data_IF_459820020995
#
_entry.id   IF_459820020995
#
_cell.length_a   1.000
_cell.length_b   1.000
_cell.length_c   1.000
_cell.angle_alpha   90.00
_cell.angle_beta   90.00
_cell.angle_gamma   90.00
#
_symmetry.space_group_name_H-M   'P 1'
#
loop_
_entity.id
_entity.type
_entity.pdbx_description
1 polymer ?
#
# COMPACT_ATOMS: atom_id res chain seq x y z
N UNK A 1 -3.45 -49.01 4.17
CA UNK A 1 -3.92 -48.40 2.97
C UNK A 1 -3.19 -47.00 2.64
N UNK A 2 -2.52 -46.71 3.91
CA UNK A 2 -1.45 -45.52 3.69
C UNK A 2 0.08 -46.53 3.06
N UNK A 3 0.40 -47.61 3.82
CA UNK A 3 1.83 -48.44 3.52
C UNK A 3 1.30 -49.09 2.15
N UNK A 4 0.62 -49.05 1.75
CA UNK A 4 0.42 -49.58 0.12
C UNK A 4 0.65 -48.40 -0.67
N UNK A 5 -0.29 -47.15 -0.83
CA UNK A 5 -0.24 -46.71 -1.40
C UNK A 5 1.27 -45.60 -1.91
N UNK A 6 2.03 -45.36 -0.28
CA UNK A 6 3.32 -45.22 -0.73
C UNK A 6 4.32 -46.20 -0.76
N UNK A 7 4.49 -47.28 -0.96
CA UNK A 7 5.04 -48.76 -1.29
C UNK A 7 6.43 -48.31 -2.23
N UNK A 8 5.99 -48.14 -3.65
CA UNK A 8 6.66 -47.98 -4.37
C UNK A 8 7.27 -46.04 -4.80
N UNK A 9 6.73 -45.65 -3.68
CA UNK A 9 7.09 -43.91 -4.12
C UNK A 9 8.59 -43.67 -2.96
N UNK A 10 9.44 -42.86 -3.25
CA UNK A 10 10.03 -41.62 -2.55
C UNK A 10 9.74 -41.43 -1.22
N UNK A 11 8.52 -41.64 -0.98
CA UNK A 11 7.87 -40.83 0.17
C UNK A 11 8.01 -41.86 1.30
N UNK A 12 8.02 -41.15 2.66
CA UNK A 12 7.89 -41.76 4.06
C UNK A 12 6.58 -41.23 4.65
N UNK A 13 6.08 -41.37 5.29
CA UNK A 13 5.22 -40.79 6.46
C UNK A 13 5.18 -40.99 7.63
N UNK A 14 4.48 -39.92 8.84
CA UNK A 14 4.96 -39.53 9.96
C UNK A 14 3.37 -38.99 10.61
N UNK A 15 2.94 -39.75 11.22
CA UNK A 15 1.77 -39.10 12.26
C UNK A 15 2.47 -38.00 13.40
N UNK A 16 2.03 -36.94 12.98
CA UNK A 16 1.94 -35.36 14.34
C UNK A 16 0.67 -35.62 14.61
N UNK A 17 0.10 -36.05 15.86
CA UNK A 17 -1.52 -35.70 16.51
C UNK A 17 -2.13 -35.70 15.17
N UNK A 18 -2.79 -34.87 14.57
CA UNK A 18 -3.76 -34.85 13.60
C UNK A 18 -3.44 -34.65 12.13
N UNK A 19 -2.36 -34.57 11.69
CA UNK A 19 -1.51 -34.13 11.06
C UNK A 19 -1.08 -35.66 10.18
N UNK A 20 -0.73 -35.77 8.74
CA UNK A 20 0.17 -36.88 8.34
C UNK A 20 1.39 -36.35 7.67
N UNK A 21 2.28 -35.83 7.61
CA UNK A 21 3.30 -35.37 7.36
C UNK A 21 4.24 -36.82 6.80
N UNK A 22 4.34 -36.24 5.06
CA UNK A 22 5.19 -36.67 3.98
C UNK A 22 6.60 -36.20 4.08
N UNK A 23 7.58 -37.05 4.08
CA UNK A 23 8.84 -36.80 3.79
C UNK A 23 9.17 -37.91 2.80
N UNK A 24 10.99 -37.05 2.26
CA UNK A 24 10.93 -37.49 1.51
C UNK A 24 12.17 -38.73 1.88
N UNK A 25 12.16 -40.30 1.50
CA UNK A 25 12.86 -41.26 1.92
C UNK A 25 14.40 -40.49 1.59
N UNK A 26 15.12 -40.31 1.35
CA UNK A 26 16.42 -39.54 1.39
C UNK A 26 16.78 -38.31 2.03
N UNK A 27 16.04 -37.74 2.91
CA UNK A 27 16.28 -36.54 3.66
C UNK A 27 16.64 -37.55 4.72
N UNK A 28 17.72 -37.96 5.22
CA UNK A 28 18.34 -38.46 6.20
C UNK A 28 19.14 -37.61 7.13
N UNK A 29 19.28 -36.03 6.43
CA UNK A 29 20.45 -35.20 6.88
C UNK A 29 19.29 -34.62 8.17
N UNK A 30 17.56 -34.47 7.98
CA UNK A 30 16.87 -33.52 8.98
C UNK A 30 16.88 -34.57 10.50
N UNK A 31 16.75 -35.45 10.23
CA UNK A 31 16.11 -36.14 11.32
C UNK A 31 16.96 -36.34 12.37
N UNK A 32 18.53 -35.66 12.19
CA UNK A 32 18.95 -35.76 13.43
C UNK A 32 19.54 -34.50 14.14
N UNK A 33 18.17 -33.64 14.01
CA UNK A 33 18.22 -32.51 15.27
C UNK A 33 17.48 -33.41 16.61
N UNK A 34 16.86 -34.35 16.89
CA UNK A 34 15.80 -35.15 17.44
C UNK A 34 16.69 -35.51 18.20
N UNK A 35 18.44 -35.73 18.25
CA UNK A 35 18.96 -36.19 19.17
C UNK A 35 20.44 -35.38 19.66
N UNK A 36 20.06 -34.17 19.58
CA UNK A 36 20.67 -33.38 20.47
C UNK A 36 20.33 -32.72 21.71
N UNK A 37 20.61 -33.44 23.31
CA UNK A 37 20.16 -32.83 24.31
C UNK A 37 19.70 -31.58 24.37
N UNK A 38 18.45 -31.79 24.01
CA UNK A 38 17.83 -30.23 24.35
C UNK A 38 18.07 -29.90 26.06
N UNK A 39 18.48 -28.63 26.19
CA UNK A 39 18.21 -28.17 27.28
C UNK A 39 17.52 -26.90 27.77
N UNK A 40 17.16 -27.03 29.03
CA UNK A 40 15.78 -26.05 29.52
C UNK A 40 17.01 -24.78 29.91
N UNK A 41 16.72 -23.60 29.60
CA UNK A 41 17.32 -22.34 29.33
C UNK A 41 16.33 -21.60 30.27
N UNK A 42 16.37 -20.75 31.45
CA UNK A 42 15.73 -19.73 32.20
C UNK A 42 16.23 -18.62 32.04
N UNK A 43 15.63 -17.28 32.01
CA UNK A 43 16.20 -16.20 31.66
C UNK A 43 15.19 -14.89 32.28
N UNK A 44 15.17 -14.12 32.57
CA UNK A 44 14.38 -12.60 32.83
C UNK A 44 14.75 -11.44 31.59
N UNK A 45 13.71 -11.22 30.95
CA UNK A 45 13.86 -9.95 30.37
C UNK A 45 13.24 -8.46 30.78
N UNK A 46 14.12 -7.56 31.13
CA UNK A 46 13.75 -6.34 31.51
C UNK A 46 13.91 -5.20 30.53
N UNK A 47 13.50 -4.12 31.08
CA UNK A 47 13.63 -2.68 30.26
C UNK A 47 15.20 -2.07 30.47
N UNK A 48 15.71 -0.78 29.78
CA UNK A 48 16.40 -0.03 30.12
C UNK A 48 16.25 0.35 32.19
N UNK A 49 14.86 0.59 32.23
CA UNK A 49 15.00 1.20 33.87
C UNK A 49 15.26 -0.33 34.79
N UNK A 50 15.01 -1.69 34.43
CA UNK A 50 15.31 -2.53 34.75
C UNK A 50 13.43 -3.54 35.29
N UNK A 51 12.51 -3.01 34.80
CA UNK A 51 11.43 -2.92 35.24
C UNK A 51 11.46 -4.50 34.06
N UNK A 52 10.56 -4.98 34.51
CA UNK A 52 10.16 -6.57 34.03
C UNK A 52 8.99 -6.55 32.67
N UNK A 53 9.29 -7.09 31.58
CA UNK A 53 9.11 -6.63 30.36
C UNK A 53 8.15 -8.15 30.39
N UNK A 54 6.40 -8.22 30.61
CA UNK A 54 5.45 -8.98 30.57
C UNK A 54 5.05 -9.26 29.33
N UNK A 55 4.99 -10.72 28.85
CA UNK A 55 4.45 -11.32 27.27
C UNK A 55 5.31 -10.88 26.18
N UNK A 56 6.81 -10.84 26.82
CA UNK A 56 7.59 -10.48 25.51
C UNK A 56 7.97 -11.95 25.02
N UNK A 57 8.03 -12.15 23.53
CA UNK A 57 8.20 -13.10 22.99
C UNK A 57 9.34 -13.58 22.95
N UNK A 58 9.75 -15.02 23.07
CA UNK A 58 11.15 -15.32 23.32
C UNK A 58 10.87 -16.68 22.49
N UNK A 59 11.72 -16.57 21.01
CA UNK A 59 11.95 -17.80 20.17
C UNK A 59 13.12 -18.08 19.69
N UNK A 60 13.27 -19.56 19.29
CA UNK A 60 14.28 -20.00 18.68
C UNK A 60 14.51 -19.43 16.86
N UNK A 61 15.56 -18.24 16.70
CA UNK A 61 15.50 -18.04 15.51
C UNK A 61 15.24 -19.14 14.44
N UNK A 62 14.59 -18.87 13.40
CA UNK A 62 14.35 -19.90 12.61
C UNK A 62 13.71 -21.07 12.76
N UNK A 63 12.89 -21.07 13.95
CA UNK A 63 11.97 -22.17 13.89
C UNK A 63 10.11 -21.80 14.59
N UNK A 64 9.74 -22.61 14.85
CA UNK A 64 8.06 -22.02 15.63
C UNK A 64 8.93 -22.60 16.99
N UNK A 65 9.21 -22.79 17.76
CA UNK A 65 9.73 -22.92 18.87
C UNK A 65 9.77 -21.74 19.74
N UNK A 66 9.35 -21.47 20.99
CA UNK A 66 9.28 -20.29 21.52
C UNK A 66 8.25 -19.98 22.88
N UNK A 67 8.33 -19.02 23.84
CA UNK A 67 7.68 -19.21 24.75
C UNK A 67 7.12 -17.61 25.07
N UNK A 68 6.52 -17.14 26.41
CA UNK A 68 6.04 -15.73 26.26
C UNK A 68 7.00 -15.87 28.13
N UNK A 69 7.20 -14.46 28.52
CA UNK A 69 7.53 -14.09 29.65
C UNK A 69 6.51 -13.55 30.70
N UNK A 70 6.48 -14.56 32.00
CA UNK A 70 5.51 -13.86 32.99
C UNK A 70 5.67 -12.93 33.13
N UNK A 71 4.67 -12.86 34.46
CA UNK A 71 4.71 -11.08 34.79
C UNK A 71 5.77 -10.72 35.76
N UNK A 72 6.87 -11.49 36.09
CA UNK A 72 8.19 -11.18 36.87
C UNK A 72 9.17 -11.02 35.54
N UNK A 73 8.67 -11.41 34.05
CA UNK A 73 9.60 -11.04 33.11
C UNK A 73 10.40 -12.66 32.87
N UNK A 74 10.22 -13.42 33.31
CA UNK A 74 10.95 -14.71 33.77
C UNK A 74 10.38 -15.45 32.25
N UNK A 75 11.30 -16.40 31.71
CA UNK A 75 10.94 -17.47 30.19
C UNK A 75 11.71 -18.87 30.75
N UNK A 76 11.14 -19.84 30.25
CA UNK A 76 11.65 -21.00 30.61
C UNK A 76 11.76 -21.51 29.22
N UNK A 77 12.54 -22.37 28.36
CA UNK A 77 12.48 -22.83 27.06
C UNK A 77 13.56 -23.33 27.05
N UNK A 78 13.09 -24.82 26.07
CA UNK A 78 13.81 -25.94 26.29
C UNK A 78 14.62 -25.70 24.32
N UNK A 79 16.28 -25.65 24.46
CA UNK A 79 16.72 -25.21 23.73
C UNK A 79 18.11 -26.02 22.95
N UNK A 80 17.98 -26.61 21.79
CA UNK A 80 19.46 -27.01 21.81
C UNK A 80 20.67 -26.66 21.50
N UNK A 81 21.90 -26.77 21.30
CA UNK A 81 23.31 -26.30 21.86
C UNK A 81 23.45 -25.38 20.53
N UNK A 82 24.49 -24.03 21.14
CA UNK A 82 24.24 -22.86 20.16
C UNK A 82 22.91 -22.62 19.49
N UNK A 83 22.02 -22.26 19.99
CA UNK A 83 20.82 -21.76 19.69
C UNK A 83 21.18 -20.16 19.76
N UNK A 84 20.18 -19.60 18.94
CA UNK A 84 19.88 -18.20 18.84
C UNK A 84 18.74 -17.96 19.31
N UNK A 85 18.37 -17.30 20.26
CA UNK A 85 17.36 -16.61 20.65
C UNK A 85 17.09 -15.29 20.00
N UNK A 86 15.51 -15.19 19.45
CA UNK A 86 15.65 -14.01 19.64
C UNK A 86 14.03 -12.90 20.13
N UNK A 87 14.43 -12.49 21.29
CA UNK A 87 13.27 -11.66 21.72
C UNK A 87 12.87 -10.24 21.39
N UNK A 88 11.58 -10.47 20.82
CA UNK A 88 10.71 -9.62 20.97
C UNK A 88 9.87 -8.89 21.50
N UNK A 89 8.81 -7.26 21.81
CA UNK A 89 7.89 -7.21 22.08
C UNK A 89 7.38 -5.68 21.64
N UNK A 90 6.29 -5.50 21.48
CA UNK A 90 5.27 -4.40 21.18
C UNK A 90 6.09 -3.00 21.90
N UNK A 91 6.09 -2.27 21.40
CA UNK A 91 7.46 -1.22 21.72
C UNK A 91 8.71 -1.16 21.97
N UNK A 92 9.88 -2.59 21.67
CA UNK A 92 10.94 -2.69 21.81
C UNK A 92 11.56 -3.12 20.71
N UNK A 93 12.99 -3.06 20.63
CA UNK A 93 13.93 -3.41 19.50
C UNK A 93 14.28 -4.73 19.90
N UNK A 94 13.71 -5.42 18.38
CA UNK A 94 14.15 -6.89 18.67
C UNK A 94 15.87 -7.29 18.89
N UNK A 95 15.89 -8.12 20.14
CA UNK A 95 17.38 -8.28 20.02
C UNK A 95 17.31 -10.35 20.12
N UNK A 96 18.78 -10.25 19.10
CA UNK A 96 18.85 -11.51 19.45
C UNK A 96 20.57 -11.68 20.10
N UNK A 97 20.04 -12.67 20.75
CA UNK A 97 21.22 -13.52 21.98
C UNK A 97 21.67 -15.07 21.20
N UNK A 98 22.87 -15.05 21.38
CA UNK A 98 23.64 -16.49 20.90
C UNK A 98 23.35 -17.15 22.15
N UNK A 99 23.09 -18.64 22.35
CA UNK A 99 23.02 -18.93 23.42
C UNK A 99 23.70 -19.87 23.84
N UNK A 100 25.16 -19.77 24.52
CA UNK A 100 26.54 -20.36 24.51
C UNK A 100 26.25 -21.41 26.30
N UNK A 101 27.03 -22.00 26.81
CA UNK A 101 27.27 -22.63 27.86
C UNK A 101 26.59 -22.63 28.82
N UNK A 102 26.01 -21.31 29.02
CA UNK A 102 25.31 -21.36 30.07
C UNK A 102 23.76 -21.27 30.50
N UNK A 103 23.05 -21.47 31.33
CA UNK A 103 21.79 -22.04 31.75
C UNK A 103 20.79 -20.80 32.15
N UNK A 104 21.03 -19.52 32.31
CA UNK A 104 20.61 -18.49 32.08
C UNK A 104 20.95 -17.50 31.31
N UNK A 105 19.58 -16.71 30.59
CA UNK A 105 20.44 -15.98 29.64
C UNK A 105 19.29 -14.73 29.76
N UNK A 106 19.22 -13.63 31.09
CA UNK A 106 18.84 -12.33 31.00
C UNK A 106 19.07 -10.85 30.17
N UNK A 107 17.89 -10.52 29.81
CA UNK A 107 18.13 -9.58 28.32
C UNK A 107 17.44 -8.12 29.11
N UNK A 108 17.93 -7.14 28.23
CA UNK A 108 17.81 -5.76 28.56
C UNK A 108 17.19 -5.97 27.26
N UNK A 109 16.00 -5.12 27.36
CA UNK A 109 15.17 -4.25 25.96
C UNK A 109 15.73 -3.16 25.89
N UNK A 110 15.68 -2.83 24.90
CA UNK A 110 15.78 -1.24 24.39
C UNK A 110 14.53 -0.92 24.10
N UNK A 111 13.66 0.05 24.44
CA UNK A 111 12.86 0.64 24.39
C UNK A 111 12.78 0.93 22.51
N UNK A 112 12.35 0.70 21.84
CA UNK A 112 12.28 1.70 20.16
C UNK A 112 11.52 2.67 20.67
N UNK A 113 12.42 3.73 20.71
CA UNK A 113 12.67 5.12 20.63
C UNK A 113 12.23 5.63 19.60
N UNK A 114 12.22 4.58 18.54
CA UNK A 114 11.73 4.83 17.02
C UNK A 114 10.17 4.81 17.10
N UNK A 115 9.43 5.62 18.05
CA UNK A 115 7.72 6.71 17.92
C UNK A 115 8.35 6.85 15.92
N UNK A 116 7.51 6.52 15.30
CA UNK A 116 7.47 7.21 14.15
C UNK A 116 6.50 7.96 14.73
N UNK A 117 7.36 9.15 14.93
CA UNK A 117 6.78 10.62 15.16
C UNK A 117 6.27 10.96 13.61
N UNK A 118 5.25 10.89 13.63
CA UNK A 118 4.60 10.77 11.88
C UNK A 118 4.66 12.39 12.37
N UNK A 119 5.39 12.39 10.64
CA UNK A 119 6.57 13.91 10.49
C UNK A 119 5.71 14.33 9.95
N UNK A 120 4.31 15.46 10.04
CA UNK A 120 3.80 16.43 9.04
C UNK A 120 4.82 17.64 8.56
N UNK A 121 5.00 17.30 6.92
CA UNK A 121 5.74 18.52 6.23
C UNK A 121 4.83 20.01 6.26
N UNK A 122 5.16 20.71 7.42
CA UNK A 122 4.63 22.13 7.29
C UNK A 122 5.74 22.78 6.39
N UNK A 123 4.71 23.66 5.62
CA UNK A 123 5.39 25.03 4.71
C UNK A 123 7.03 25.16 4.54
N UNK A 124 7.88 25.36 5.46
CA UNK A 124 9.78 25.23 5.50
C UNK A 124 9.78 23.99 6.79
N UNK A 125 9.67 23.16 6.86
CA UNK A 125 9.87 21.98 7.86
C UNK A 125 9.28 20.93 8.27
N UNK A 126 9.35 20.34 8.51
CA UNK A 126 8.73 18.70 9.12
C UNK A 126 8.75 18.97 11.08
N UNK A 127 7.30 18.81 11.35
CA UNK A 127 7.10 19.13 12.87
C UNK A 127 6.31 18.04 12.83
N UNK A 128 6.69 17.69 14.10
CA UNK A 128 6.05 16.05 14.85
C UNK A 128 4.45 16.49 15.03
N UNK A 129 3.32 15.53 14.62
CA UNK A 129 2.19 15.49 14.70
C UNK A 129 1.63 16.04 15.38
N UNK A 130 1.74 15.66 16.85
CA UNK A 130 1.46 16.20 17.86
C UNK A 130 1.60 17.44 18.33
N UNK A 131 2.42 18.43 17.66
CA UNK A 131 2.89 19.67 18.14
C UNK A 131 2.18 20.82 16.94
N UNK A 132 1.45 19.90 15.98
CA UNK A 132 0.52 20.61 14.94
C UNK A 132 -0.81 21.19 15.90
N UNK A 133 -0.83 21.83 16.30
CA UNK A 133 -2.30 22.49 16.67
C UNK A 133 -3.11 22.28 15.78
N UNK A 134 -3.20 21.62 14.51
CA UNK A 134 -4.15 22.30 13.58
C UNK A 134 -4.76 20.61 13.21
N UNK A 135 -6.23 20.90 12.44
CA UNK A 135 -6.41 19.69 11.76
C UNK A 135 -5.80 18.88 10.24
N UNK A 136 -4.80 18.11 10.68
CA UNK A 136 -4.17 17.77 9.54
C UNK A 136 -4.62 15.87 9.74
N UNK A 137 -4.84 15.74 7.84
CA UNK A 137 -4.95 14.12 7.89
C UNK A 137 -3.88 13.75 7.08
N UNK A 138 -2.95 12.91 7.57
CA UNK A 138 -1.76 12.09 6.68
C UNK A 138 -2.19 10.91 6.02
N UNK A 139 -1.94 10.64 4.75
CA UNK A 139 -2.35 9.42 4.11
C UNK A 139 -1.04 8.95 3.66
N UNK A 140 -0.46 7.54 4.35
CA UNK A 140 0.50 6.84 3.56
C UNK A 140 0.69 6.24 2.28
N UNK A 141 1.36 5.67 1.62
CA UNK A 141 1.04 4.97 0.33
C UNK A 141 0.73 4.04 0.69
N UNK A 142 0.94 2.99 1.74
CA UNK A 142 0.91 1.91 2.29
C UNK A 142 -0.86 1.80 3.03
N UNK A 143 -1.48 2.87 2.53
CA UNK A 143 -2.99 3.42 2.68
C UNK A 143 -3.72 3.61 1.72
N UNK A 144 -2.78 3.95 0.47
CA UNK A 144 -3.91 4.34 -0.61
C UNK A 144 -4.81 3.68 -1.36
N UNK A 145 -5.55 4.26 -1.90
CA UNK A 145 -6.31 3.34 -2.55
C UNK A 145 -5.78 2.49 -3.71
N UNK A 146 -5.52 1.13 -3.81
CA UNK A 146 -4.55 0.10 -4.55
C UNK A 146 -5.65 -0.06 -6.16
N UNK A 147 -5.82 1.41 -6.69
CA UNK A 147 -6.07 1.21 -8.12
C UNK A 147 -5.23 1.68 -9.35
N UNK A 148 -5.41 1.48 -10.50
CA UNK A 148 -4.95 1.62 -11.72
C UNK A 148 -5.61 2.76 -11.78
N UNK A 149 -4.73 3.93 -11.43
CA UNK A 149 -5.08 5.53 -11.74
C UNK A 149 -4.22 6.40 -12.18
N UNK A 150 -4.83 7.21 -12.65
CA UNK A 150 -3.54 8.23 -13.48
C UNK A 150 -3.73 9.88 -12.82
N UNK A 151 -4.21 9.52 -11.69
CA UNK A 151 -5.03 11.17 -10.83
C UNK A 151 -4.58 10.66 -9.01
N UNK A 152 -3.70 11.23 -8.79
CA UNK A 152 -3.51 11.22 -7.58
C UNK A 152 -4.27 11.54 -6.24
N UNK A 153 -5.06 12.37 -6.43
CA UNK A 153 -6.68 12.81 -6.00
C UNK A 153 -7.25 11.35 -5.55
N UNK A 154 -7.40 10.15 -6.37
CA UNK A 154 -8.01 9.17 -6.43
C UNK A 154 -7.62 8.04 -5.36
N UNK A 155 -6.37 8.28 -4.79
CA UNK A 155 -5.35 7.82 -4.39
C UNK A 155 -6.21 8.44 -2.38
N UNK A 156 -6.53 9.09 -2.40
CA UNK A 156 -6.94 9.70 -1.17
C UNK A 156 -8.17 9.67 -0.99
N UNK A 157 -9.28 9.27 -2.04
CA UNK A 157 -11.10 9.48 -2.12
C UNK A 157 -11.54 8.20 -0.78
N UNK A 158 -12.25 9.35 -0.19
CA UNK A 158 -13.12 8.32 0.88
C UNK A 158 -12.28 8.23 2.30
N UNK A 159 -11.00 8.74 2.04
CA UNK A 159 -9.92 8.60 3.29
C UNK A 159 -9.89 9.84 3.93
N UNK A 160 -10.32 10.44 3.84
CA UNK A 160 -10.14 12.03 4.33
C UNK A 160 -11.11 12.89 4.59
N UNK A 161 -11.55 12.84 5.84
CA UNK A 161 -13.02 13.59 6.58
C UNK A 161 -12.87 15.44 5.79
N UNK A 162 -14.21 15.36 5.35
CA UNK A 162 -14.48 16.65 4.45
C UNK A 162 -13.77 17.29 3.45
N UNK A 163 -13.23 16.05 2.88
CA UNK A 163 -12.43 16.36 1.49
C UNK A 163 -13.40 15.47 0.40
N UNK A 164 -13.89 16.21 -0.64
CA UNK A 164 -14.74 15.81 -1.73
C UNK A 164 -13.72 15.41 -2.67
N UNK A 165 -13.67 14.44 -3.58
CA UNK A 165 -13.60 14.25 -4.70
C UNK A 165 -14.53 13.93 -5.84
N UNK A 166 -14.78 14.77 -7.32
CA UNK A 166 -15.47 14.23 -7.90
C UNK A 166 -14.78 14.29 -9.38
N UNK A 167 -14.62 12.76 -10.33
CA UNK A 167 -14.22 12.95 -11.16
C UNK A 167 -15.28 13.35 -12.38
N UNK A 168 -15.10 14.07 -12.64
CA UNK A 168 -16.78 15.17 -13.80
C UNK A 168 -16.99 14.16 -14.63
N UNK A 169 -16.38 13.20 -15.52
CA UNK A 169 -16.58 12.75 -16.72
C UNK A 169 -15.54 11.20 -16.71
N UNK A 170 -15.99 10.23 -17.37
CA UNK A 170 -15.41 9.22 -17.80
C UNK A 170 -14.11 9.10 -18.45
N UNK A 171 -13.62 10.39 -18.96
CA UNK A 171 -12.18 10.64 -19.93
C UNK A 171 -11.59 10.44 -18.62
N UNK A 172 -10.57 9.36 -18.74
CA UNK A 172 -9.17 8.60 -18.27
C UNK A 172 -8.30 10.07 -18.17
N UNK A 173 -8.21 11.36 -18.57
CA UNK A 173 -7.44 12.83 -18.47
C UNK A 173 -8.00 13.22 -17.82
N UNK A 174 -9.36 13.26 -17.52
CA UNK A 174 -9.74 14.43 -16.43
C UNK A 174 -8.83 14.76 -15.53
N UNK A 175 -9.01 15.57 -15.01
CA UNK A 175 -8.65 16.02 -13.05
C UNK A 175 -9.74 16.19 -12.35
N UNK A 176 -9.75 15.32 -11.36
CA UNK A 176 -10.66 15.40 -10.35
C UNK A 176 -11.05 16.77 -9.68
N UNK A 177 -11.79 16.76 -9.48
CA UNK A 177 -12.29 18.10 -8.91
C UNK A 177 -12.91 17.41 -7.20
N UNK A 178 -11.43 18.60 -6.97
CA UNK A 178 -11.06 18.69 -5.19
C UNK A 178 -12.32 19.84 -4.60
N UNK A 179 -12.61 19.36 -3.61
CA UNK A 179 -13.35 20.44 -2.82
C UNK A 179 -13.00 20.20 -1.44
N UNK A 180 -12.35 20.64 -0.48
CA UNK A 180 -12.45 20.79 1.03
C UNK A 180 -13.39 21.63 1.43
N UNK A 181 -14.40 20.83 2.47
CA UNK A 181 -15.41 21.24 3.42
C UNK A 181 -15.95 22.48 2.69
N UNK A 182 -16.42 21.78 1.23
CA UNK A 182 -17.52 21.99 0.56
C UNK A 182 -17.30 23.33 -0.24
N UNK A 183 -18.05 24.20 -0.81
CA UNK A 183 -17.52 25.51 -2.22
C UNK A 183 -17.69 26.63 -1.14
N UNK A 184 -16.83 27.52 -1.01
CA UNK A 184 -16.29 28.45 -0.25
C UNK A 184 -16.68 29.78 -1.06
N UNK A 185 -17.27 29.61 -1.92
CA UNK A 185 -17.05 30.93 -2.76
C UNK A 185 -17.90 30.60 -3.99
N UNK A 186 -18.50 31.56 -4.47
CA UNK A 186 -19.87 31.42 -5.81
C UNK A 186 -18.66 32.00 -7.42
N UNK A 187 -17.63 32.63 -7.32
CA UNK A 187 -16.56 33.23 -8.44
C UNK A 187 -15.38 32.85 -8.58
N UNK A 188 -14.73 32.26 -7.50
CA UNK A 188 -13.58 32.05 -7.60
C UNK A 188 -13.46 30.48 -7.19
N UNK A 189 -12.22 29.84 -7.52
CA UNK A 189 -11.51 28.33 -7.47
C UNK A 189 -11.90 27.72 -5.84
N UNK A 190 -12.87 26.83 -5.83
CA UNK A 190 -13.03 26.14 -4.30
C UNK A 190 -11.71 25.12 -4.06
N UNK A 191 -11.14 25.21 -5.20
CA UNK A 191 -9.80 24.25 -5.25
C UNK A 191 -8.92 24.55 -4.19
N UNK A 192 -8.86 23.47 -3.65
CA UNK A 192 -7.19 23.96 -2.31
C UNK A 192 -5.97 23.95 -3.13
N UNK A 193 -4.89 24.49 -2.73
CA UNK A 193 -3.53 24.38 -3.39
C UNK A 193 -2.81 23.13 -3.08
N UNK A 194 -2.26 22.86 -4.11
CA UNK A 194 -1.65 22.00 -4.40
C UNK A 194 -0.50 21.82 -4.23
N UNK A 195 0.89 21.39 -3.35
CA UNK A 195 2.56 21.57 -3.81
C UNK A 195 2.79 20.01 -3.55
N UNK A 196 3.98 20.14 -4.66
CA UNK A 196 4.42 19.05 -4.76
C UNK A 196 6.41 19.13 -3.86
N UNK A 197 6.78 18.60 -3.47
CA UNK A 197 7.88 18.54 -2.85
C UNK A 197 7.88 20.04 -2.17
N UNK A 198 6.67 20.66 -1.82
CA UNK A 198 6.78 22.42 -1.70
C UNK A 198 6.97 23.14 -2.52
N UNK A 199 6.49 22.60 -3.84
CA UNK A 199 6.25 23.60 -5.04
C UNK A 199 5.30 23.18 -5.39
N UNK A 200 4.55 25.00 -6.00
CA UNK A 200 2.88 24.64 -6.53
C UNK A 200 2.82 23.90 -7.78
N UNK A 201 1.82 22.62 -7.73
CA UNK A 201 1.74 21.69 -8.83
C UNK A 201 0.46 21.55 -9.18
N UNK A 202 0.24 20.21 -10.28
CA UNK A 202 -1.06 19.68 -10.41
C UNK A 202 -0.70 18.23 -9.89
N UNK A 203 -2.15 17.36 -9.32
CA UNK A 203 -2.09 16.42 -9.06
C UNK A 203 -1.16 15.31 -10.34
N UNK A 204 -2.35 16.09 -11.28
CA UNK A 204 -1.96 14.92 -12.86
C UNK A 204 0.09 15.12 -13.07
N UNK A 205 0.71 15.89 -12.87
CA UNK A 205 1.78 16.09 -13.06
C UNK A 205 2.79 15.18 -11.96
N UNK A 206 2.73 14.29 -11.07
CA UNK A 206 3.26 13.27 -10.06
C UNK A 206 2.72 11.75 -10.69
N UNK A 207 3.38 10.94 -10.91
CA UNK A 207 2.81 9.64 -11.13
C UNK A 207 2.49 9.16 -9.72
N UNK A 208 0.98 8.89 -9.58
CA UNK A 208 0.50 7.78 -8.35
C UNK A 208 1.87 6.74 -7.33
N UNK A 209 2.58 6.52 -8.23
CA UNK A 209 3.59 5.36 -7.79
C UNK A 209 4.64 5.54 -6.99
N UNK A 210 5.31 7.34 -7.48
CA UNK A 210 6.40 7.99 -6.76
C UNK A 210 5.61 8.43 -5.99
N UNK A 211 4.65 8.48 -5.15
CA UNK A 211 4.07 9.55 -3.93
C UNK A 211 4.35 8.58 -2.78
N UNK A 212 5.22 9.24 -1.98
CA UNK A 212 5.41 8.12 0.02
C UNK A 212 3.98 8.85 0.74
N UNK A 213 3.78 10.67 0.69
CA UNK A 213 2.70 10.37 1.58
C UNK A 213 1.98 11.84 1.01
N UNK A 214 0.87 12.33 1.28
CA UNK A 214 -0.11 13.18 0.83
C UNK A 214 -0.72 13.77 2.61
N UNK A 215 -0.48 15.10 2.67
CA UNK A 215 -0.69 15.39 3.81
C UNK A 215 -2.23 16.74 3.35
N UNK A 216 -3.09 16.62 4.21
CA UNK A 216 -4.16 17.68 3.60
C UNK A 216 -4.37 18.70 5.40
N UNK A 217 -3.90 19.70 4.76
CA UNK A 217 -4.20 20.74 5.68
C UNK A 217 -5.32 21.80 5.38
N UNK A 218 -6.50 21.35 6.49
CA UNK A 218 -7.82 21.42 6.42
C UNK A 218 -8.19 23.00 7.25
N UNK A 219 -7.35 23.64 8.00
CA UNK A 219 -7.31 24.86 8.42
C UNK A 219 -6.73 25.82 7.93
N UNK A 220 -7.15 26.89 7.95
CA UNK A 220 -6.52 28.08 7.79
C UNK A 220 -5.36 28.57 8.15
N UNK A 221 -5.04 27.93 9.47
CA UNK A 221 -4.39 28.17 10.34
C UNK A 221 -3.35 27.51 9.88
N UNK A 222 -3.61 26.04 9.40
CA UNK A 222 -2.41 25.22 8.80
C UNK A 222 -2.17 25.71 7.42
N UNK A 223 -2.94 26.52 6.88
CA UNK A 223 -3.13 27.10 5.72
C UNK A 223 -1.81 28.30 5.71
N UNK A 224 -2.31 29.01 6.66
CA UNK A 224 -1.62 30.09 6.43
C UNK A 224 -0.15 31.03 6.37
N UNK A 225 0.65 29.43 6.17
CA UNK A 225 1.93 29.87 5.93
C UNK A 225 1.87 30.08 4.32
N UNK A 226 0.79 29.23 3.49
CA UNK A 226 0.85 29.88 2.10
C UNK A 226 -0.04 30.98 1.69
N UNK A 227 -0.23 31.71 2.33
CA UNK A 227 -1.08 33.15 2.58
C UNK A 227 -2.93 32.61 1.91
N UNK A 228 -2.86 34.03 0.79
CA UNK A 228 -4.45 34.02 0.75
C UNK A 228 -4.91 32.60 -0.48
N UNK A 229 -3.81 31.82 -0.89
CA UNK A 229 -3.61 30.75 -1.72
C UNK A 229 -3.98 29.62 -0.86
N UNK A 230 -3.69 29.31 0.26
CA UNK A 230 -3.92 28.66 1.88
C UNK A 230 -5.46 28.79 2.00
N UNK A 231 -6.50 29.31 1.54
CA UNK A 231 -7.44 30.24 1.98
C UNK A 231 -8.94 28.47 1.69
N UNK A 232 -8.55 27.70 0.73
CA UNK A 232 -9.25 26.92 0.73
C UNK A 232 -9.03 25.43 1.04
N UNK A 233 -7.82 25.60 1.66
CA UNK A 233 -6.85 24.16 1.86
C UNK A 233 -5.82 23.99 1.51
N UNK A 234 -4.66 23.15 1.66
CA UNK A 234 -3.94 22.63 1.31
C UNK A 234 -3.17 21.46 0.95
N UNK A 235 -2.61 20.81 -0.13
CA UNK A 235 -2.84 19.30 -0.67
C UNK A 235 -0.94 19.12 -0.67
N UNK A 236 -0.59 18.61 0.37
CA UNK A 236 0.91 18.11 0.22
C UNK A 236 1.47 17.24 -0.33
N UNK A 237 1.94 17.27 -1.04
CA UNK A 237 2.35 15.42 -2.02
C UNK A 237 3.85 15.85 -1.43
N UNK A 238 4.32 14.90 -1.13
CA UNK A 238 5.83 14.53 -0.67
C UNK A 238 5.86 13.27 -1.33
N UNK A 239 6.99 13.49 -2.50
CA UNK A 239 7.40 11.81 -3.26
C UNK A 239 8.47 11.21 -2.71
N UNK A 240 8.48 9.86 -3.22
CA UNK A 240 9.59 8.87 -2.02
C UNK A 240 10.50 9.72 -3.02
N UNK A 241 11.48 9.89 -1.78
CA UNK A 241 13.29 10.05 -1.91
C UNK A 241 14.24 9.37 -1.00
N UNK A 242 14.89 8.75 -1.82
CA UNK A 242 16.69 8.47 -0.99
C UNK A 242 17.01 8.92 -0.20
N UNK A 243 16.82 8.86 1.16
CA UNK A 243 17.62 9.22 2.62
C UNK A 243 18.51 8.67 3.35
N UNK A 244 19.56 9.49 3.32
CA UNK A 244 20.92 9.02 3.51
C UNK A 244 21.70 7.96 2.54
N UNK A 245 22.62 7.38 3.35
CA UNK A 245 23.03 5.31 2.89
C UNK A 245 21.97 4.92 2.17
N UNK A 246 21.63 4.70 1.17
CA UNK A 246 20.64 3.41 0.79
C UNK A 246 21.26 2.53 0.19
N UNK A 247 21.24 1.24 -0.54
CA UNK A 247 22.19 0.55 -1.53
C UNK A 247 20.25 1.18 -3.20
N UNK A 248 21.23 1.17 -3.85
CA UNK A 248 20.41 1.41 -5.26
C UNK A 248 18.61 0.57 -5.46
N UNK A 249 17.77 0.90 -5.56
CA UNK A 249 16.42 0.15 -5.00
C UNK A 249 15.85 0.76 -6.61
N UNK A 250 15.39 -0.31 -7.45
CA UNK A 250 14.78 -0.45 -8.67
C UNK A 250 13.34 -1.03 -8.32
N UNK A 251 12.37 0.17 -8.44
CA UNK A 251 10.68 -0.49 -8.61
C UNK A 251 9.97 -0.19 -9.74
N UNK A 252 9.58 -1.41 -10.12
CA UNK A 252 8.68 -1.57 -11.62
C UNK A 252 7.64 -1.75 -11.10
N UNK A 253 7.04 -1.35 -11.55
CA UNK A 253 4.87 -1.41 -11.74
C UNK A 253 4.71 -1.51 -12.73
N UNK A 254 3.85 -2.01 -13.28
CA UNK A 254 2.97 -2.49 -14.45
C UNK A 254 1.21 -2.95 -14.29
N UNK A 255 0.94 -2.11 -14.83
CA UNK A 255 -0.86 -2.06 -14.74
C UNK A 255 -1.46 -2.40 -15.97
N UNK A 256 -2.49 -3.03 -16.24
CA UNK A 256 -3.05 -3.70 -17.76
C UNK A 256 -4.55 -3.89 -16.84
N UNK A 257 -5.34 -3.13 -17.49
CA UNK A 257 -6.76 -2.72 -17.51
C UNK A 257 -7.63 -2.69 -18.58
N UNK A 258 -8.92 -3.05 -18.80
CA UNK A 258 -9.51 -3.13 -19.83
C UNK A 258 -10.97 -2.55 -18.92
N UNK A 259 -12.05 -1.79 -19.92
CA UNK A 259 -13.01 -0.99 -19.76
C UNK A 259 -13.97 -1.44 -20.27
N UNK A 260 -15.37 -2.28 -19.65
CA UNK A 260 -16.62 -2.04 -20.65
C UNK A 260 -17.67 -1.43 -19.82
N UNK A 261 -18.58 -1.07 -21.38
CA UNK A 261 -19.84 -0.18 -20.91
C UNK A 261 -20.63 -1.46 -20.57
N UNK A 262 -20.99 -1.13 -18.84
CA UNK A 262 -21.79 -1.87 -18.01
C UNK A 262 -23.67 -2.02 -18.97
N UNK A 263 -23.86 -0.73 -19.09
CA UNK A 263 -25.37 -0.49 -19.45
C UNK A 263 -25.29 0.92 -20.02
N UNK A 264 -25.90 0.92 -21.29
CA UNK A 264 -26.75 1.83 -22.21
C UNK A 264 -27.87 2.48 -22.02
N UNK A 265 -27.86 3.33 -22.82
CA UNK A 265 -29.40 4.21 -22.76
C UNK A 265 -29.91 3.24 -24.10
N UNK A 266 -31.41 2.90 -23.91
CA UNK A 266 -32.27 1.77 -24.66
C UNK A 266 -32.01 2.51 -26.21
N UNK A 267 -31.19 2.50 -27.23
CA UNK A 267 -31.34 3.19 -28.38
C UNK A 267 -32.48 2.17 -29.52
N UNK A 268 -33.55 2.92 -30.08
CA UNK A 268 -33.46 2.46 -31.30
C UNK A 268 -33.18 1.92 -32.06
N UNK A 269 -33.08 0.47 -32.23
CA UNK A 269 -32.87 -0.30 -33.39
C UNK A 269 -33.51 0.29 -34.61
N UNK A 270 -32.97 -0.73 -35.74
CA UNK A 270 -33.21 -0.20 -37.09
C UNK A 270 -34.81 -1.10 -37.43
N UNK A 271 -34.94 -2.41 -37.03
CA UNK A 271 -35.99 -3.17 -37.00
C UNK A 271 -37.46 -2.36 -36.31
N UNK A 272 -36.91 -1.64 -35.01
CA UNK A 272 -37.99 -0.89 -34.51
C UNK A 272 -38.28 0.29 -34.80
N UNK A 273 -37.37 1.10 -35.52
CA UNK A 273 -37.62 2.18 -36.40
C UNK A 273 -38.39 1.72 -37.68
N UNK A 274 -38.16 0.99 -38.75
CA UNK A 274 -38.69 0.26 -39.69
C UNK A 274 -40.57 0.13 -39.20
N UNK A 275 -40.53 -0.69 -38.01
CA UNK A 275 -41.98 -1.01 -37.48
C UNK A 275 -42.84 0.37 -37.60
N UNK A 276 -42.11 1.69 -36.87
CA UNK A 276 -42.39 2.74 -36.66
C UNK A 276 -42.75 3.79 -38.29
N UNK A 277 -41.86 3.10 -38.61
CA UNK A 277 -41.88 3.96 -40.41
C UNK A 277 -43.13 3.20 -41.01
N UNK A 278 -43.77 2.15 -40.49
CA UNK A 278 -45.00 1.35 -41.18
C UNK A 278 -46.32 2.17 -40.62
N UNK A 279 -45.79 2.26 -39.30
CA UNK A 279 -47.19 2.49 -38.16
C UNK A 279 -47.55 4.09 -38.82
N UNK A 280 -46.59 4.77 -40.06
CA UNK A 280 -47.27 5.96 -39.88
C UNK A 280 -46.46 7.25 -39.22
N UNK A 281 -45.46 7.08 -38.61
CA UNK A 281 -44.56 8.04 -38.19
C UNK A 281 -44.26 9.41 -38.66
N UNK A 282 -44.52 10.59 -38.42
CA UNK A 282 -44.55 11.64 -39.43
C UNK A 282 -42.93 12.18 -39.81
N UNK A 283 -42.80 11.99 -40.78
CA UNK A 283 -41.47 12.89 -41.39
C UNK A 283 -40.59 11.70 -41.08
N UNK A 284 -41.01 10.37 -41.00
CA UNK A 284 -39.64 9.13 -40.79
C UNK A 284 -39.61 8.75 -42.24
N UNK A 285 -38.42 8.01 -42.72
CA UNK A 285 -38.24 7.61 -44.05
C UNK A 285 -37.35 6.49 -43.61
N UNK A 286 -37.57 5.36 -44.71
CA UNK A 286 -36.52 4.16 -44.51
C UNK A 286 -35.92 3.90 -45.12
N UNK A 287 -34.72 4.42 -45.44
CA UNK A 287 -33.47 4.25 -46.31
C UNK A 287 -32.25 2.86 -46.53
N UNK A 288 -33.32 1.84 -45.77
CA UNK A 288 -32.52 0.36 -45.50
C UNK A 288 -31.70 0.13 -44.84
N UNK A 289 -31.11 1.14 -44.11
CA UNK A 289 -29.55 1.12 -42.64
C UNK A 289 -30.18 0.59 -41.95
N UNK A 290 -29.33 -0.54 -41.61
CA UNK A 290 -29.72 -1.20 -40.41
C UNK A 290 -28.42 -0.93 -39.40
N UNK A 291 -27.52 -0.33 -39.46
CA UNK A 291 -26.05 -0.38 -38.87
C UNK A 291 -26.11 0.14 -37.53
N UNK A 292 -25.97 -0.49 -36.56
CA UNK A 292 -25.46 -0.39 -34.94
C UNK A 292 -24.89 0.55 -34.86
N UNK A 293 -25.15 1.84 -34.64
CA UNK A 293 -24.38 2.97 -34.62
C UNK A 293 -23.71 3.03 -33.06
N UNK A 294 -24.26 2.30 -32.23
CA UNK A 294 -23.77 2.43 -31.02
C UNK A 294 -22.21 1.47 -31.21
N UNK A 295 -22.43 0.51 -31.54
CA UNK A 295 -21.63 -0.14 -31.79
C UNK A 295 -20.14 -0.44 -32.75
N UNK A 296 -20.53 0.98 -33.70
CA UNK A 296 -19.54 1.53 -34.62
C UNK A 296 -18.58 2.57 -33.68
N UNK A 297 -19.66 3.02 -32.24
CA UNK A 297 -18.43 4.05 -31.71
C UNK A 297 -18.35 3.81 -30.68
N UNK A 298 -18.23 2.71 -30.70
CA UNK A 298 -17.51 1.86 -29.08
C UNK A 298 -17.21 0.78 -28.71
N UNK A 299 -15.90 0.80 -28.27
CA UNK A 299 -14.85 -0.53 -28.12
C UNK A 299 -14.71 -0.38 -26.89
N UNK A 300 -14.05 -2.04 -26.81
CA UNK A 300 -13.23 -2.25 -25.41
C UNK A 300 -12.07 -1.71 -25.62
N UNK A 301 -11.61 -0.91 -24.75
CA UNK A 301 -10.48 0.20 -24.05
C UNK A 301 -9.62 -0.70 -23.32
N UNK A 302 -8.29 -0.99 -23.64
CA UNK A 302 -6.98 -1.31 -23.13
C UNK A 302 -6.19 -0.50 -22.77
N UNK A 303 -6.09 -0.07 -21.59
CA UNK A 303 -5.17 0.65 -20.72
C UNK A 303 -3.71 0.26 -20.41
N UNK A 304 -2.66 0.95 -20.67
CA UNK A 304 -1.54 0.17 -20.11
C UNK A 304 -0.72 1.38 -19.40
N UNK A 305 -0.37 1.01 -17.87
CA UNK A 305 0.32 2.11 -17.11
C UNK A 305 2.14 1.61 -16.79
N UNK A 306 3.10 1.82 -17.46
CA UNK A 306 4.26 1.07 -17.03
C UNK A 306 4.89 2.39 -16.18
N UNK A 307 5.29 2.32 -14.46
CA UNK A 307 6.18 3.19 -14.32
C UNK A 307 7.33 2.63 -13.57
N UNK A 308 8.41 2.63 -13.99
CA UNK A 308 9.70 2.48 -13.30
C UNK A 308 10.77 3.64 -12.35
N UNK A 309 11.30 3.43 -11.49
CA UNK A 309 11.43 4.38 -10.52
C UNK A 309 12.52 3.65 -10.19
N UNK A 310 14.12 4.61 -10.25
CA UNK A 310 15.12 4.32 -9.33
C UNK A 310 15.40 5.26 -8.29
N UNK A 311 16.11 4.83 -7.18
CA UNK A 311 16.14 6.14 -6.14
C UNK A 311 17.36 4.85 -5.17
N UNK A 312 18.46 6.07 -5.06
CA UNK A 312 19.54 5.91 -4.19
C UNK A 312 20.04 6.52 -3.50
N UNK A 313 21.37 6.17 -2.75
CA UNK A 313 22.18 7.53 -1.83
C UNK A 313 23.07 6.67 -1.16
N UNK A 314 24.27 7.69 -1.24
CA UNK A 314 25.61 7.84 -0.94
C UNK A 314 25.97 8.71 0.17
N UNK A 315 26.25 8.66 1.29
CA UNK A 315 26.92 9.68 2.22
C UNK A 315 26.97 10.80 1.68
N UNK A 316 27.15 11.19 0.80
CA UNK A 316 27.38 12.76 -0.11
C UNK A 316 26.02 12.91 -1.00
N UNK A 317 25.54 12.21 -2.19
CA UNK A 317 24.62 12.28 -3.05
C UNK A 317 23.81 11.26 -2.78
N UNK A 318 22.31 11.90 -2.57
CA UNK A 318 20.90 11.27 -3.29
C UNK A 318 20.92 11.57 -4.72
N UNK A 319 20.11 10.13 -5.45
CA UNK A 319 19.26 10.53 -6.69
C UNK A 319 18.01 9.64 -6.63
N UNK A 320 16.88 10.25 -7.14
CA UNK A 320 15.99 9.54 -7.52
C UNK A 320 15.68 9.93 -9.04
N UNK A 321 15.60 9.17 -9.78
CA UNK A 321 14.56 8.81 -11.34
C UNK A 321 13.05 8.28 -11.63
N UNK A 322 12.28 8.70 -11.89
CA UNK A 322 11.29 7.98 -12.59
C UNK A 322 10.96 7.96 -13.95
N UNK A 323 10.68 7.49 -14.55
CA UNK A 323 9.63 7.16 -15.79
C UNK A 323 8.10 6.37 -15.66
N UNK A 324 7.26 6.94 -16.22
CA UNK A 324 6.01 6.40 -16.78
C UNK A 324 5.42 7.01 -17.96
N UNK A 325 5.21 5.71 -18.47
CA UNK A 325 4.32 5.40 -19.51
C UNK A 325 3.05 4.87 -19.57
N UNK A 326 1.89 5.89 -19.90
CA UNK A 326 0.96 5.81 -20.09
C UNK A 326 0.36 5.70 -21.64
N UNK A 327 -0.26 4.32 -21.93
CA UNK A 327 -1.01 4.49 -23.11
C UNK A 327 -2.63 4.12 -22.75
N UNK A 328 -3.49 5.43 -22.84
CA UNK A 328 -4.54 5.27 -22.58
C UNK A 328 -5.63 5.38 -23.85
N UNK A 329 -6.49 4.17 -24.05
CA UNK A 329 -7.99 4.29 -24.47
C UNK A 329 -9.02 4.42 -24.39
N UNK A 330 -10.15 5.00 -25.05
CA UNK A 330 -11.22 5.68 -24.30
C UNK A 330 -12.32 4.37 -25.38
N UNK A 331 -13.06 4.26 -24.32
CA UNK A 331 -14.43 3.28 -25.10
C UNK A 331 -15.30 3.81 -26.02
N UNK A 332 -15.53 5.10 -26.31
CA UNK A 332 -14.96 6.04 -27.71
C UNK A 332 -14.30 6.37 -28.50
N UNK A 333 -14.23 6.13 -29.55
CA UNK A 333 -12.66 6.78 -30.20
C UNK A 333 -12.63 8.36 -30.64
N UNK A 334 -11.85 8.32 -30.80
CA UNK A 334 -11.77 9.85 -31.35
C UNK A 334 -11.30 10.09 -32.41
N UNK A 335 -12.12 11.19 -33.18
CA UNK A 335 -12.46 11.59 -34.50
C UNK A 335 -10.85 11.63 -35.13
N UNK A 336 -10.11 12.10 -34.24
CA UNK A 336 -8.56 11.73 -34.86
C UNK A 336 -7.78 10.65 -34.61
N UNK A 337 -8.42 9.14 -34.13
CA UNK A 337 -8.13 7.67 -33.98
C UNK A 337 -8.59 7.32 -35.42
#
# INVERSE_FOLDING_TARGET
>A
YLEEAFKDTDLAYEFDNRYILLLKKNDKGRTSLIGQQSRTITGTVTDNNGEPVIGANVIIKGTSIGTVTDVNGKYTLEVPPKAILQISYIGYLTKEIVIDNNKTADVILIEDTQKIDEVVVVGYGTQKKGEVASSISTIKSDNFVKTPTTDAAQLIKGKVPGLSIITPDANPTSTSQIALRGITTLKASSSPLVLIDGIPGDLNSVSPDDIEQIDVLKDGSAAAIYGTRGTNGVILITTKNANGEMPTEVDVNAYLSTQQITKTLPFMKADEYRRRVQEGWPGAQDDGASTDWLDEVTRTPFTQIYNISLRGGSRTTNYVASFEYRCLLYTSPSPRD
#
